data_IF_628529738098
#
_entry.id   IF_628529738098
#
_cell.length_a   1.000
_cell.length_b   1.000
_cell.length_c   1.000
_cell.angle_alpha   90.00
_cell.angle_beta   90.00
_cell.angle_gamma   90.00
#
_symmetry.space_group_name_H-M   'P 1'
#
loop_
_entity.id
_entity.type
_entity.pdbx_description
1 polymer ?
#
# COMPACT_ATOMS: atom_id res chain seq x y z
N UNK A 1 -79.46 29.45 -35.04
CA UNK A 1 -79.35 28.79 -33.28
C UNK A 1 -79.11 27.09 -32.90
N UNK A 2 -77.76 27.46 -32.10
CA UNK A 2 -77.48 26.17 -31.81
C UNK A 2 -76.58 26.69 -30.63
N UNK A 3 -77.13 27.01 -29.60
CA UNK A 3 -76.27 27.13 -28.52
C UNK A 3 -75.76 25.58 -27.60
N UNK A 4 -74.06 25.49 -27.92
CA UNK A 4 -73.89 23.90 -27.43
C UNK A 4 -73.40 24.85 -25.76
N UNK A 5 -74.53 23.74 -25.42
CA UNK A 5 -74.20 23.58 -23.57
C UNK A 5 -73.32 23.25 -23.27
N UNK A 6 -72.01 24.71 -22.56
CA UNK A 6 -70.98 23.96 -21.84
C UNK A 6 -71.50 23.53 -20.67
N UNK A 7 -71.57 21.92 -20.63
CA UNK A 7 -71.43 21.26 -18.95
C UNK A 7 -70.34 21.95 -18.12
N UNK A 8 -70.81 22.83 -16.92
CA UNK A 8 -69.52 23.16 -16.29
C UNK A 8 -68.66 21.53 -15.38
N UNK A 9 -67.64 21.95 -16.25
CA UNK A 9 -66.53 20.61 -15.26
C UNK A 9 -66.75 21.09 -14.30
N UNK A 10 -66.93 20.24 -12.96
CA UNK A 10 -66.60 20.01 -11.82
C UNK A 10 -65.83 19.89 -11.54
N UNK A 11 -65.17 20.51 -10.41
CA UNK A 11 -63.55 20.27 -10.12
C UNK A 11 -63.20 19.09 -9.76
N UNK A 12 -62.04 18.19 -10.37
CA UNK A 12 -62.11 17.15 -10.59
C UNK A 12 -60.94 16.57 -8.85
N UNK A 13 -61.91 16.70 -8.22
CA UNK A 13 -61.52 16.01 -6.67
C UNK A 13 -60.77 14.34 -6.75
N UNK A 14 -61.29 13.66 -7.74
CA UNK A 14 -60.75 12.44 -7.50
C UNK A 14 -59.87 12.19 -8.47
N UNK A 15 -58.77 12.97 -8.53
CA UNK A 15 -57.75 12.57 -9.16
C UNK A 15 -56.77 12.73 -7.98
N UNK A 16 -56.51 13.73 -7.42
CA UNK A 16 -55.61 13.47 -6.37
C UNK A 16 -55.63 12.31 -5.36
N UNK A 17 -56.34 11.54 -5.34
CA UNK A 17 -56.34 10.20 -4.32
C UNK A 17 -55.73 9.78 -5.48
N UNK A 18 -55.59 9.11 -6.20
CA UNK A 18 -55.27 8.11 -7.34
C UNK A 18 -53.43 8.13 -7.03
N UNK A 19 -53.02 9.61 -7.17
CA UNK A 19 -51.63 9.76 -7.09
C UNK A 19 -51.24 9.41 -5.47
N UNK A 20 -51.81 9.30 -4.60
CA UNK A 20 -50.72 8.63 -3.78
C UNK A 20 -50.78 7.46 -3.46
N UNK A 21 -52.33 6.63 -4.64
CA UNK A 21 -51.93 5.27 -4.48
C UNK A 21 -50.60 4.56 -5.48
N UNK A 22 -50.44 5.39 -6.31
CA UNK A 22 -49.72 5.27 -7.48
C UNK A 22 -47.82 5.82 -6.66
N UNK A 23 -48.24 6.53 -5.56
CA UNK A 23 -46.81 7.19 -5.11
C UNK A 23 -46.33 5.89 -4.50
N UNK A 24 -47.37 5.46 -3.33
CA UNK A 24 -47.41 4.22 -2.51
C UNK A 24 -47.06 2.86 -2.91
N UNK A 25 -47.55 2.73 -4.04
CA UNK A 25 -47.04 1.64 -4.68
C UNK A 25 -45.23 1.80 -5.65
N UNK A 26 -45.15 2.88 -5.39
CA UNK A 26 -43.87 3.15 -6.79
C UNK A 26 -42.88 3.22 -5.90
N UNK A 27 -43.11 3.92 -4.44
CA UNK A 27 -41.94 4.47 -3.00
C UNK A 27 -41.12 3.00 -2.86
N UNK A 28 -41.99 2.16 -2.46
CA UNK A 28 -40.95 0.64 -1.96
C UNK A 28 -40.17 0.06 -3.12
N UNK A 29 -40.91 -0.09 -4.37
CA UNK A 29 -40.17 -0.03 -5.61
C UNK A 29 -38.60 0.37 -5.78
N UNK A 30 -39.31 1.73 -5.58
CA UNK A 30 -37.69 2.71 -5.53
C UNK A 30 -37.15 2.70 -4.82
N UNK A 31 -37.20 2.42 -3.32
CA UNK A 31 -36.76 2.29 -2.26
C UNK A 31 -35.83 1.02 -2.59
N UNK A 32 -36.24 0.12 -2.50
CA UNK A 32 -35.56 -1.12 -3.31
C UNK A 32 -34.10 -1.17 -4.64
N UNK A 33 -35.00 -0.87 -5.49
CA UNK A 33 -33.65 -0.23 -6.48
C UNK A 33 -32.44 0.88 -6.07
N UNK A 34 -32.57 1.22 -5.10
CA UNK A 34 -31.54 2.85 -4.34
C UNK A 34 -30.72 1.79 -3.72
N UNK A 35 -31.82 1.28 -2.66
CA UNK A 35 -30.80 0.18 -1.80
C UNK A 35 -30.28 -1.15 -2.48
N UNK A 36 -30.35 -1.38 -3.41
CA UNK A 36 -29.83 -2.48 -4.25
C UNK A 36 -28.27 -1.81 -5.25
N UNK A 37 -28.81 -0.93 -5.54
CA UNK A 37 -27.60 -0.21 -6.12
C UNK A 37 -26.37 0.03 -4.92
N UNK A 38 -26.42 0.97 -4.21
CA UNK A 38 -25.96 1.17 -3.34
C UNK A 38 -25.06 -0.30 -2.63
N UNK A 39 -25.66 -1.05 -1.79
CA UNK A 39 -25.15 -2.56 -1.80
C UNK A 39 -24.01 -3.15 -2.80
N UNK A 40 -24.59 -2.76 -4.06
CA UNK A 40 -23.87 -3.55 -5.09
C UNK A 40 -22.86 -2.94 -5.30
N UNK A 41 -22.60 -0.98 -5.21
CA UNK A 41 -21.43 -0.25 -5.27
C UNK A 41 -20.55 -0.66 -3.99
N UNK A 42 -20.89 -0.84 -2.75
CA UNK A 42 -20.20 -1.24 -1.33
C UNK A 42 -19.36 -2.87 -1.99
N UNK A 43 -20.21 -3.86 -1.94
CA UNK A 43 -19.57 -5.00 -2.77
C UNK A 43 -18.76 -5.19 -3.84
N UNK A 44 -19.06 -3.93 -5.14
CA UNK A 44 -18.11 -4.21 -5.73
C UNK A 44 -16.25 -3.26 -5.17
N UNK A 45 -16.37 -2.37 -4.48
CA UNK A 45 -15.74 -1.73 -4.03
C UNK A 45 -14.84 -2.56 -3.17
N UNK A 46 -15.30 -3.10 -2.21
CA UNK A 46 -14.89 -4.59 -1.27
C UNK A 46 -14.13 -5.51 -2.02
N UNK A 47 -14.49 -5.91 -3.37
CA UNK A 47 -13.71 -7.04 -4.13
C UNK A 47 -12.54 -6.21 -5.37
N UNK A 48 -13.10 -4.72 -5.33
CA UNK A 48 -12.01 -4.34 -5.98
C UNK A 48 -10.56 -4.12 -4.92
N UNK A 49 -10.78 -4.02 -3.89
CA UNK A 49 -9.72 -3.69 -2.80
C UNK A 49 -9.31 -4.80 -2.60
N UNK A 50 -9.92 -5.87 -2.62
CA UNK A 50 -9.76 -7.36 -2.04
C UNK A 50 -8.57 -7.86 -3.82
N UNK A 51 -8.81 -7.80 -4.68
CA UNK A 51 -8.17 -7.92 -5.83
C UNK A 51 -6.95 -6.93 -6.03
N UNK A 52 -6.53 -5.97 -5.47
CA UNK A 52 -6.08 -4.93 -5.04
C UNK A 52 -4.97 -5.97 -4.23
N UNK A 53 -5.29 -5.69 -3.05
CA UNK A 53 -4.32 -6.31 -2.16
C UNK A 53 -4.06 -8.00 -2.31
N UNK A 54 -4.53 -8.91 -3.42
CA UNK A 54 -4.54 -9.71 -3.49
C UNK A 54 -3.27 -9.92 -4.47
N UNK A 55 -3.28 -8.50 -5.66
CA UNK A 55 -1.63 -7.95 -6.64
C UNK A 55 -0.56 -7.83 -5.09
N UNK A 56 -0.87 -6.86 -4.61
CA UNK A 56 0.60 -6.12 -3.78
C UNK A 56 1.04 -7.55 -2.83
N UNK A 57 0.09 -8.26 -2.48
CA UNK A 57 0.14 -9.72 -1.56
C UNK A 57 1.18 -10.40 -2.15
N UNK A 58 1.21 -10.43 -3.24
CA UNK A 58 1.73 -11.09 -3.97
C UNK A 58 2.99 -10.92 -4.79
N UNK A 59 3.26 -9.82 -5.05
CA UNK A 59 4.50 -8.66 -5.46
C UNK A 59 5.26 -8.72 -4.11
N UNK A 60 4.89 -8.99 -2.65
CA UNK A 60 5.80 -8.35 -1.76
C UNK A 60 5.98 -9.97 -1.49
N UNK A 61 5.30 -10.94 -1.45
CA UNK A 61 5.30 -12.60 -1.43
C UNK A 61 6.31 -13.19 -2.46
N UNK A 62 6.26 -12.62 -4.06
CA UNK A 62 7.55 -13.27 -5.00
C UNK A 62 8.89 -12.06 -4.72
N UNK A 63 9.18 -10.81 -4.04
CA UNK A 63 9.66 -10.09 -4.11
C UNK A 63 10.64 -10.48 -2.81
N UNK A 64 10.72 -11.26 -1.87
CA UNK A 64 11.03 -11.45 -0.69
C UNK A 64 11.12 -13.24 -0.33
N UNK A 65 10.28 -13.80 -1.35
CA UNK A 65 10.84 -15.19 -1.84
C UNK A 65 11.16 -15.91 -0.53
N UNK A 66 11.81 -16.51 -0.17
CA UNK A 66 11.86 -17.52 0.62
C UNK A 66 12.38 -16.73 2.00
N UNK A 67 12.39 -15.81 2.30
CA UNK A 67 12.61 -14.82 3.76
C UNK A 67 11.81 -15.09 4.39
N UNK A 68 12.03 -15.43 6.09
CA UNK A 68 11.23 -15.48 7.03
C UNK A 68 10.37 -14.76 7.23
N UNK A 69 9.73 -13.56 7.28
CA UNK A 69 9.17 -12.90 7.32
C UNK A 69 7.75 -12.25 6.05
N UNK A 70 8.24 -12.93 5.10
CA UNK A 70 7.03 -13.40 3.54
C UNK A 70 5.90 -13.06 3.92
N UNK A 71 5.24 -14.34 5.06
CA UNK A 71 4.06 -14.16 4.96
C UNK A 71 3.19 -12.87 5.31
N UNK A 72 3.81 -12.79 6.81
CA UNK A 72 3.80 -11.27 7.79
C UNK A 72 3.32 -10.20 6.87
N UNK A 73 4.65 -10.08 5.66
CA UNK A 73 4.76 -8.57 4.75
C UNK A 73 3.74 -8.79 4.01
N UNK A 74 3.61 -9.83 3.38
CA UNK A 74 1.97 -10.16 2.96
C UNK A 74 0.89 -9.98 3.48
N UNK A 75 0.79 -10.52 4.35
CA UNK A 75 -0.39 -9.89 5.39
C UNK A 75 -0.84 -8.58 5.44
N UNK A 76 0.07 -8.33 6.15
CA UNK A 76 0.45 -6.58 6.46
C UNK A 76 -0.08 -5.48 5.05
N UNK A 77 0.60 -6.41 3.53
CA UNK A 77 -0.06 -5.60 2.65
C UNK A 77 -1.32 -5.95 2.05
N UNK A 78 -1.83 -7.22 2.68
CA UNK A 78 -3.11 -7.51 1.70
C UNK A 78 -3.87 -6.02 3.03
N UNK A 79 -3.98 -6.43 4.57
CA UNK A 79 -4.91 -5.57 4.83
C UNK A 79 -4.39 -4.05 5.01
N UNK A 80 -3.37 -3.88 4.52
CA UNK A 80 -2.87 -2.62 3.53
C UNK A 80 -3.93 -1.70 2.82
N UNK A 81 -4.51 -2.60 1.80
CA UNK A 81 -4.87 -2.86 0.61
C UNK A 81 -6.69 -2.41 1.22
N UNK A 82 -6.80 -3.64 1.89
CA UNK A 82 -8.46 -4.06 1.89
C UNK A 82 -8.67 -2.75 2.83
N UNK A 83 -7.85 -2.40 4.17
CA UNK A 83 -8.24 -1.44 5.17
C UNK A 83 -8.56 -2.40 6.71
N UNK A 84 -8.24 -1.51 7.69
CA UNK A 84 -8.29 -2.47 8.55
C UNK A 84 -9.89 -2.21 9.37
N UNK A 85 -10.32 -1.61 8.71
CA UNK A 85 -11.92 -1.64 9.63
C UNK A 85 -12.84 -2.88 8.64
N UNK A 86 -12.20 -3.40 7.56
CA UNK A 86 -12.60 -4.81 6.62
C UNK A 86 -12.44 -5.82 7.14
N UNK A 87 -11.39 -5.95 8.06
CA UNK A 87 -10.32 -7.29 8.20
C UNK A 87 -11.54 -8.30 8.42
N UNK A 88 -12.64 -7.65 9.75
CA UNK A 88 -14.00 -8.33 9.67
C UNK A 88 -14.56 -9.41 8.37
N UNK A 89 -14.96 -8.86 7.53
CA UNK A 89 -15.13 -9.45 6.30
C UNK A 89 -14.44 -10.17 5.62
N UNK A 90 -12.75 -10.38 6.49
CA UNK A 90 -12.13 -11.34 5.79
C UNK A 90 -12.14 -12.69 6.23
N UNK A 91 -13.02 -13.55 4.97
CA UNK A 91 -13.16 -15.33 6.02
C UNK A 91 -11.28 -15.56 6.30
N UNK A 92 -10.70 -15.58 4.93
CA UNK A 92 -9.35 -15.99 5.06
C UNK A 92 -8.64 -15.37 4.13
N UNK A 93 -7.36 -15.24 4.62
CA UNK A 93 -5.98 -14.82 3.74
C UNK A 93 -5.16 -16.44 3.72
N UNK A 94 -4.80 -17.14 2.14
CA UNK A 94 -4.14 -18.27 2.03
C UNK A 94 -3.18 -17.89 1.05
N UNK A 95 -1.95 -17.97 1.29
CA UNK A 95 -0.65 -17.86 0.75
C UNK A 95 0.25 -19.33 0.12
N UNK A 96 0.25 -19.83 -0.80
CA UNK A 96 0.12 -20.98 -1.15
C UNK A 96 0.97 -21.28 -2.36
N UNK A 97 2.09 -22.50 -2.84
CA UNK A 97 2.50 -22.81 -3.62
C UNK A 97 1.96 -22.76 -4.75
N UNK A 98 2.37 -21.84 -6.29
CA UNK A 98 2.10 -22.24 -7.10
C UNK A 98 1.93 -22.90 -7.96
N UNK A 99 3.47 -23.74 -7.55
CA UNK A 99 3.55 -25.09 -8.66
C UNK A 99 2.35 -25.87 -9.21
N UNK A 100 2.33 -25.69 -10.83
CA UNK A 100 0.94 -26.16 -11.03
C UNK A 100 1.39 -27.82 -11.00
N UNK A 101 2.29 -28.44 -10.80
CA UNK A 101 2.77 -29.71 -10.55
C UNK A 101 2.00 -29.97 -9.87
N UNK A 102 1.40 -29.71 -8.36
CA UNK A 102 0.97 -29.94 -7.32
C UNK A 102 -0.24 -29.92 -7.56
N UNK A 103 -1.03 -29.58 -8.82
CA UNK A 103 -2.33 -29.20 -9.35
C UNK A 103 -3.01 -28.19 -9.82
N UNK A 104 -4.12 -27.93 -10.23
CA UNK A 104 -4.30 -26.80 -10.55
C UNK A 104 -4.94 -25.85 -9.32
N UNK A 105 -4.52 -24.89 -9.25
CA UNK A 105 -4.28 -23.55 -8.01
C UNK A 105 -5.82 -23.76 -7.40
N UNK A 106 -6.78 -23.53 -7.89
CA UNK A 106 -8.37 -23.76 -7.34
C UNK A 106 -8.19 -25.27 -6.93
N UNK A 107 -7.79 -26.48 -6.75
CA UNK A 107 -7.65 -27.16 -6.02
C UNK A 107 -7.23 -27.40 -4.89
N UNK A 108 -5.63 -26.65 -4.54
CA UNK A 108 -5.00 -26.00 -3.64
C UNK A 108 -5.67 -25.01 -3.01
N UNK A 109 -6.21 -24.08 -3.41
CA UNK A 109 -6.99 -22.80 -2.65
C UNK A 109 -8.12 -23.91 -2.12
N UNK A 110 -9.04 -24.72 -2.66
CA UNK A 110 -10.23 -25.42 -1.92
C UNK A 110 -9.78 -26.32 -1.10
N UNK A 111 -8.59 -26.99 -0.77
CA UNK A 111 -7.89 -27.73 -0.21
C UNK A 111 -7.29 -27.34 1.26
N UNK A 112 -6.97 -25.85 0.87
CA UNK A 112 -6.34 -24.96 1.86
C UNK A 112 -6.94 -24.27 2.83
N UNK A 113 -8.54 -23.85 1.85
CA UNK A 113 -9.23 -23.17 2.88
C UNK A 113 -9.98 -23.72 4.25
N UNK A 114 -9.56 -22.93 5.28
CA UNK A 114 -10.13 -23.35 6.45
C UNK A 114 -11.31 -24.00 6.32
N UNK A 115 -11.90 -25.05 6.69
CA UNK A 115 -13.17 -25.80 6.92
C UNK A 115 -13.53 -24.85 8.30
N UNK A 116 -14.48 -24.21 8.38
CA UNK A 116 -15.07 -23.46 9.79
C UNK A 116 -14.89 -24.22 10.98
N UNK A 117 -14.24 -23.84 12.13
CA UNK A 117 -14.16 -24.61 13.41
C UNK A 117 -12.77 -25.36 13.31
N UNK A 118 -11.79 -25.64 12.68
CA UNK A 118 -10.74 -26.07 12.83
C UNK A 118 -9.62 -24.97 13.93
N UNK A 119 -9.66 -24.95 15.44
CA UNK A 119 -8.63 -24.85 16.03
C UNK A 119 -7.24 -25.63 15.60
N UNK A 120 -6.19 -24.83 14.95
CA UNK A 120 -5.10 -25.81 15.01
C UNK A 120 -5.08 -26.67 13.89
N UNK A 121 -4.43 -25.60 12.63
CA UNK A 121 -3.59 -26.49 11.27
C UNK A 121 -4.19 -25.84 10.20
N UNK A 122 -3.69 -24.37 10.07
CA UNK A 122 -4.58 -23.46 9.23
C UNK A 122 -3.53 -23.69 7.95
N UNK A 123 -4.13 -24.64 7.10
CA UNK A 123 -3.31 -24.83 5.52
C UNK A 123 -2.87 -26.15 5.34
N UNK A 124 -2.13 -26.87 4.68
CA UNK A 124 -1.97 -28.23 4.11
C UNK A 124 -0.06 -28.37 3.90
N UNK A 125 0.13 -29.43 4.81
CA UNK A 125 2.05 -28.99 5.06
C UNK A 125 2.54 -29.47 3.22
N UNK A 126 3.40 -28.57 3.18
CA UNK A 126 4.54 -28.45 1.98
C UNK A 126 3.81 -27.94 0.74
N UNK A 127 2.43 -27.50 0.90
CA UNK A 127 1.10 -26.65 -0.06
C UNK A 127 0.69 -25.31 0.04
N UNK A 128 0.58 -25.10 1.81
CA UNK A 128 0.39 -23.65 2.01
C UNK A 128 0.33 -23.62 3.35
N UNK A 129 0.07 -22.02 3.75
CA UNK A 129 -0.90 -21.25 4.83
C UNK A 129 -2.06 -20.85 4.80
N UNK A 130 -2.99 -20.94 5.77
CA UNK A 130 -4.38 -20.23 5.77
C UNK A 130 -4.14 -19.15 7.27
N UNK A 131 -5.02 -18.16 6.96
CA UNK A 131 -4.78 -17.20 8.15
C UNK A 131 -6.39 -16.84 7.95
N UNK A 132 -6.96 -17.01 9.27
CA UNK A 132 -8.76 -16.25 9.15
C UNK A 132 -8.22 -15.17 9.74
N UNK A 133 -9.16 -14.30 9.98
CA UNK A 133 -9.76 -13.08 10.70
C UNK A 133 -9.16 -12.65 11.81
N UNK A 134 -9.19 -13.64 12.86
CA UNK A 134 -8.06 -13.57 14.30
C UNK A 134 -6.35 -13.73 13.85
N UNK A 135 -6.04 -14.00 13.39
CA UNK A 135 -4.92 -14.08 12.79
C UNK A 135 -4.67 -12.11 12.29
N UNK A 136 -5.48 -11.75 11.31
CA UNK A 136 -5.39 -10.40 10.85
C UNK A 136 -5.57 -9.64 12.01
N UNK A 137 -6.45 -9.96 12.79
CA UNK A 137 -6.37 -9.14 14.12
C UNK A 137 -4.76 -9.32 14.85
N UNK A 138 -4.69 -10.30 15.02
CA UNK A 138 -3.68 -10.19 15.92
C UNK A 138 -2.50 -9.52 14.98
N UNK A 139 -2.19 -9.05 13.91
CA UNK A 139 -1.06 -8.86 13.34
C UNK A 139 -1.43 -7.50 13.18
N UNK A 140 -2.53 -6.91 13.13
CA UNK A 140 -2.99 -5.25 13.54
C UNK A 140 -2.91 -5.11 14.21
N UNK A 141 -3.04 -6.14 15.82
CA UNK A 141 -2.50 -5.22 17.14
C UNK A 141 -0.75 -5.83 17.20
N UNK A 142 -0.20 -6.13 16.46
CA UNK A 142 1.44 -6.19 16.80
C UNK A 142 1.30 -7.58 17.43
N UNK A 143 0.49 -8.33 17.98
CA UNK A 143 0.59 -9.64 18.59
C UNK A 143 1.37 -10.53 18.01
N UNK A 144 0.97 -10.49 16.64
CA UNK A 144 1.40 -11.58 15.35
C UNK A 144 2.74 -10.34 15.01
N UNK A 145 4.38 -11.24 15.22
CA UNK A 145 5.33 -10.32 14.48
C UNK A 145 6.32 -11.55 13.80
N UNK A 146 7.57 -11.11 13.64
CA UNK A 146 8.50 -11.70 13.00
C UNK A 146 8.64 -13.30 13.53
N UNK A 147 8.60 -13.23 14.83
CA UNK A 147 8.72 -14.84 15.59
C UNK A 147 7.73 -15.36 15.82
N UNK A 148 7.06 -15.36 15.36
CA UNK A 148 5.63 -15.85 14.96
C UNK A 148 5.85 -17.01 13.90
N UNK A 149 6.94 -16.16 13.29
CA UNK A 149 6.89 -17.36 11.86
C UNK A 149 8.01 -17.47 11.79
N UNK A 150 9.38 -17.22 12.59
CA UNK A 150 10.80 -17.41 12.41
C UNK A 150 10.79 -18.77 13.01
N UNK A 151 11.61 -19.56 13.04
CA UNK A 151 11.37 -20.71 14.09
C UNK A 151 12.51 -20.50 15.29
N UNK A 152 12.71 -19.41 15.61
CA UNK A 152 13.09 -18.87 16.59
C UNK A 152 14.57 -19.30 17.35
N UNK A 153 15.36 -20.07 15.99
CA UNK A 153 16.61 -20.93 16.67
C UNK A 153 17.60 -20.15 16.66
N UNK A 154 17.58 -18.71 15.86
CA UNK A 154 18.43 -17.80 16.16
C UNK A 154 20.18 -18.04 15.53
N UNK A 155 20.05 -19.46 14.88
CA UNK A 155 21.09 -19.90 14.48
C UNK A 155 21.12 -19.80 12.87
N UNK A 156 22.19 -19.68 12.34
CA UNK A 156 22.32 -19.35 10.96
C UNK A 156 21.77 -21.07 10.11
N UNK A 157 21.17 -21.60 10.79
CA UNK A 157 20.91 -22.71 9.90
C UNK A 157 19.60 -22.29 8.84
N UNK A 158 19.72 -22.92 8.25
CA UNK A 158 18.44 -22.58 6.81
C UNK A 158 17.22 -22.86 7.51
N UNK A 159 16.32 -21.88 7.54
CA UNK A 159 15.05 -22.23 8.09
C UNK A 159 14.06 -23.40 7.81
N UNK A 160 14.41 -23.91 9.08
CA UNK A 160 13.86 -25.46 8.95
C UNK A 160 12.20 -25.53 9.01
N UNK A 161 11.50 -25.45 8.06
CA UNK A 161 10.26 -25.91 8.64
C UNK A 161 9.85 -27.16 9.40
N UNK A 162 9.74 -27.00 11.21
CA UNK A 162 9.67 -28.15 11.60
C UNK A 162 8.90 -29.09 11.36
N UNK A 163 9.79 -30.46 11.15
CA UNK A 163 9.58 -31.49 10.47
C UNK A 163 8.63 -32.46 11.77
N UNK A 164 8.49 -31.97 12.71
CA UNK A 164 8.46 -32.33 13.91
C UNK A 164 6.80 -31.98 14.12
N UNK A 165 5.92 -33.51 14.07
CA UNK A 165 4.67 -33.44 14.12
C UNK A 165 3.98 -32.47 15.75
N UNK A 166 4.54 -31.66 16.42
CA UNK A 166 4.30 -31.54 17.77
C UNK A 166 3.11 -30.04 16.78
N UNK A 167 2.39 -29.37 17.71
CA UNK A 167 1.25 -28.71 17.23
C UNK A 167 2.36 -27.02 16.70
N UNK A 168 2.61 -26.95 15.73
CA UNK A 168 3.48 -25.81 15.81
C UNK A 168 2.73 -24.67 16.40
N UNK A 169 4.12 -24.08 17.45
CA UNK A 169 3.08 -22.80 17.99
C UNK A 169 3.74 -21.40 16.77
N UNK A 170 4.11 -22.20 15.25
CA UNK A 170 4.12 -21.08 14.03
C UNK A 170 3.39 -21.52 13.16
N UNK A 171 2.98 -20.20 12.80
CA UNK A 171 1.59 -19.98 12.03
C UNK A 171 1.96 -20.40 10.42
N UNK A 172 3.09 -20.23 10.31
CA UNK A 172 3.65 -20.70 8.90
C UNK A 172 4.26 -21.73 8.70
N UNK A 173 4.26 -22.89 10.03
CA UNK A 173 4.35 -24.57 9.68
C UNK A 173 4.28 -24.96 8.52
N UNK A 174 2.71 -24.76 8.12
CA UNK A 174 2.41 -25.68 6.88
C UNK A 174 3.61 -25.47 5.61
N UNK A 175 3.29 -24.51 5.34
CA UNK A 175 4.43 -24.30 3.81
C UNK A 175 5.13 -22.70 4.44
N UNK A 176 6.29 -23.00 5.37
CA UNK A 176 7.21 -21.86 5.28
C UNK A 176 8.60 -21.68 4.23
N UNK A 177 8.89 -20.17 4.74
CA UNK A 177 10.18 -19.84 3.83
C UNK A 177 10.88 -20.74 3.47
N UNK A 178 11.66 -21.82 4.10
CA UNK A 178 12.56 -22.72 3.33
C UNK A 178 12.10 -23.93 2.42
N UNK A 179 11.03 -24.08 2.39
CA UNK A 179 10.15 -24.71 1.38
C UNK A 179 9.93 -24.37 -0.19
N UNK A 180 9.86 -22.27 0.02
CA UNK A 180 9.12 -21.72 -1.11
C UNK A 180 10.28 -22.45 -2.15
N UNK A 181 11.39 -22.59 -2.00
CA UNK A 181 12.95 -22.42 -3.18
C UNK A 181 12.06 -24.16 -3.81
N UNK A 182 11.60 -24.33 -4.67
CA UNK A 182 11.49 -25.20 -5.81
C UNK A 182 12.48 -26.05 -6.22
N UNK A 183 12.86 -26.68 -6.71
CA UNK A 183 14.02 -27.37 -7.18
C UNK A 183 14.89 -27.15 -7.99
N UNK A 184 14.42 -26.12 -8.70
CA UNK A 184 14.97 -25.28 -9.83
C UNK A 184 15.58 -24.13 -9.45
N UNK A 185 15.29 -23.81 -8.10
CA UNK A 185 15.32 -21.89 -7.46
C UNK A 185 13.97 -21.15 -8.33
N UNK A 186 13.22 -21.54 -8.80
CA UNK A 186 12.17 -20.92 -8.70
C UNK A 186 11.05 -20.89 -7.71
N UNK A 187 10.78 -19.65 -6.94
CA UNK A 187 9.85 -19.49 -6.12
C UNK A 187 8.29 -19.34 -6.67
N UNK A 188 7.32 -20.19 -6.95
CA UNK A 188 6.30 -20.30 -7.69
C UNK A 188 5.50 -19.67 -5.90
N UNK A 189 4.94 -18.61 -5.91
CA UNK A 189 3.49 -18.31 -4.60
C UNK A 189 2.56 -17.47 -5.73
N UNK A 190 1.85 -18.13 -4.74
CA UNK A 190 0.58 -17.69 -4.56
C UNK A 190 -0.50 -17.23 -3.82
N UNK A 191 -1.25 -15.82 -3.67
CA UNK A 191 -2.13 -15.35 -2.89
C UNK A 191 -3.49 -15.32 -3.04
N UNK A 192 -4.43 -15.83 -2.01
CA UNK A 192 -5.92 -15.99 -1.82
C UNK A 192 -6.08 -15.24 -1.08
N UNK A 193 -7.57 -14.64 -1.45
CA UNK A 193 -8.23 -13.87 -0.57
C UNK A 193 -9.87 -14.12 -0.75
N UNK A 194 -10.64 -14.83 0.26
CA UNK A 194 -11.92 -14.70 0.26
C UNK A 194 -12.80 -13.89 1.88
N UNK A 195 -13.59 -13.00 1.02
CA UNK A 195 -14.40 -11.80 1.63
C UNK A 195 -15.43 -12.42 1.93
N UNK A 196 -16.05 -11.57 2.92
CA UNK A 196 -17.59 -12.03 3.09
C UNK A 196 -18.34 -10.37 3.31
N UNK A 197 -18.49 -9.74 2.38
CA UNK A 197 -19.68 -8.48 2.38
C UNK A 197 -21.05 -8.60 2.96
N UNK A 198 -21.20 -8.04 3.93
CA UNK A 198 -22.70 -8.27 4.34
C UNK A 198 -23.62 -7.29 4.10
N UNK A 199 -24.35 -7.55 4.14
CA UNK A 199 -25.13 -6.51 3.40
C UNK A 199 -26.15 -5.33 4.57
N UNK A 200 -24.89 -3.87 4.39
CA UNK A 200 -25.16 -3.24 5.02
C UNK A 200 -26.44 -2.23 5.65
N UNK A 201 -27.76 -2.55 4.64
CA UNK A 201 -29.05 -2.18 4.89
C UNK A 201 -29.94 -3.03 5.38
N UNK A 202 -29.61 -4.04 4.94
CA UNK A 202 -30.64 -5.45 5.19
C UNK A 202 -31.77 -5.75 4.14
N UNK A 203 -31.86 -5.00 3.15
CA UNK A 203 -33.16 -4.93 2.25
C UNK A 203 -32.47 -5.85 1.23
N UNK A 204 -31.63 -6.43 0.77
CA UNK A 204 -31.78 -7.52 -0.17
C UNK A 204 -31.83 -8.88 0.92
N UNK A 205 -32.09 -9.88 0.65
CA UNK A 205 -32.31 -11.00 1.25
C UNK A 205 -30.69 -11.98 1.29
N UNK A 206 -30.85 -12.85 2.44
CA UNK A 206 -29.63 -13.56 3.04
C UNK A 206 -28.58 -12.18 3.83
N UNK A 207 -27.90 -13.06 4.06
CA UNK A 207 -26.11 -12.11 5.62
C UNK A 207 -25.41 -11.19 4.29
N UNK A 208 -25.19 -11.57 3.14
CA UNK A 208 -24.25 -10.84 2.26
C UNK A 208 -23.91 -11.82 0.97
N UNK A 209 -22.81 -10.80 0.51
CA UNK A 209 -21.79 -11.96 -0.69
C UNK A 209 -20.51 -11.93 -0.84
N UNK A 210 -20.18 -13.06 -0.85
CA UNK A 210 -19.07 -13.76 -0.83
C UNK A 210 -18.24 -13.35 -2.05
N UNK A 211 -16.74 -13.45 -1.99
CA UNK A 211 -15.97 -13.25 -3.11
C UNK A 211 -14.94 -14.31 -3.04
N UNK A 212 -14.27 -14.61 -3.69
CA UNK A 212 -12.97 -15.48 -3.91
C UNK A 212 -11.60 -14.67 -4.85
N UNK A 213 -10.95 -14.15 -4.47
CA UNK A 213 -10.00 -13.52 -5.78
C UNK A 213 -8.47 -14.22 -5.13
N UNK A 214 -8.04 -14.20 -6.33
CA UNK A 214 -6.29 -15.29 -6.26
C UNK A 214 -5.59 -15.06 -7.76
N UNK A 215 -3.66 -14.75 -7.02
CA UNK A 215 -2.97 -14.73 -8.26
C UNK A 215 -1.90 -15.46 -8.34
N UNK A 216 -1.02 -15.64 -8.83
CA UNK A 216 0.19 -16.53 -8.86
C UNK A 216 1.16 -15.98 -9.68
N UNK A 217 2.15 -16.39 -8.99
CA UNK A 217 3.22 -15.86 -9.91
C UNK A 217 4.77 -16.80 -9.54
N UNK A 218 5.03 -16.21 -10.36
CA UNK A 218 6.60 -17.38 -10.97
C UNK A 218 7.47 -16.56 -11.01
N UNK A 219 8.40 -16.34 -9.74
CA UNK A 219 9.55 -15.75 -9.70
C UNK A 219 11.01 -16.54 -9.84
N UNK A 220 11.80 -16.40 -11.05
CA UNK A 220 13.22 -17.17 -10.70
C UNK A 220 13.95 -16.54 -9.76
N UNK A 221 14.56 -16.92 -8.74
CA UNK A 221 14.97 -16.52 -7.57
C UNK A 221 16.32 -16.50 -7.97
N UNK A 222 16.97 -15.20 -8.85
CA UNK A 222 18.10 -15.27 -8.73
C UNK A 222 19.31 -15.67 -7.81
N UNK A 223 20.02 -16.33 -7.94
CA UNK A 223 21.05 -17.29 -7.10
C UNK A 223 21.57 -16.25 -5.96
N UNK A 224 21.29 -14.41 -5.61
CA UNK A 224 21.40 -14.25 -4.31
C UNK A 224 20.60 -14.98 -3.17
N UNK A 225 21.17 -15.76 -2.65
CA UNK A 225 20.94 -16.71 -1.22
C UNK A 225 20.84 -15.05 -0.22
N UNK A 226 19.47 -14.51 0.26
CA UNK A 226 19.20 -13.86 1.14
C UNK A 226 20.66 -13.98 2.18
N UNK A 227 21.30 -12.90 1.90
CA UNK A 227 22.25 -12.25 2.89
C UNK A 227 21.54 -12.71 4.38
N UNK A 228 22.48 -13.64 5.40
CA UNK A 228 21.66 -13.77 6.47
C UNK A 228 21.62 -12.83 7.23
N UNK A 229 20.33 -12.29 8.13
CA UNK A 229 20.22 -11.36 8.82
C UNK A 229 21.25 -11.23 9.90
N UNK A 230 21.95 -9.77 9.56
CA UNK A 230 22.77 -9.53 10.82
C UNK A 230 21.99 -9.01 11.17
N UNK A 231 21.33 -9.68 12.77
CA UNK A 231 21.00 -7.96 13.84
C UNK A 231 21.86 -7.29 13.51
N UNK A 232 21.39 -5.52 14.19
CA UNK A 232 22.11 -5.01 14.15
C UNK A 232 23.32 -5.07 15.35
N UNK A 233 24.68 -5.19 15.29
CA UNK A 233 25.35 -5.00 16.51
C UNK A 233 24.35 -4.20 17.99
N UNK A 234 24.32 -4.57 18.82
CA UNK A 234 23.81 -3.95 20.13
C UNK A 234 24.36 -3.10 20.25
N UNK A 235 23.69 -1.83 20.46
CA UNK A 235 23.83 -0.70 20.53
C UNK A 235 25.48 -0.67 21.18
N UNK A 236 26.29 0.40 21.65
CA UNK A 236 27.61 0.17 22.50
C UNK A 236 26.57 1.24 23.59
N UNK A 237 26.78 0.65 24.71
CA UNK A 237 26.31 1.08 26.12
C UNK A 237 26.08 3.06 26.02
N UNK A 238 25.32 3.38 26.41
CA UNK A 238 25.16 4.82 26.39
C UNK A 238 26.18 5.22 27.11
N UNK A 239 27.24 6.52 26.94
CA UNK A 239 28.16 7.15 28.33
C UNK A 239 27.48 7.11 29.62
N UNK A 240 27.81 7.46 30.35
CA UNK A 240 27.37 7.75 31.89
C UNK A 240 26.79 8.75 32.05
N UNK A 241 25.54 8.48 32.80
CA UNK A 241 24.82 9.88 32.73
C UNK A 241 25.62 10.78 33.43
N UNK A 242 25.42 11.87 33.21
CA UNK A 242 25.49 13.31 33.83
C UNK A 242 24.05 14.33 34.94
N UNK A 243 24.56 14.33 35.60
CA UNK A 243 23.66 14.42 36.50
C UNK A 243 22.27 15.72 36.47
N UNK A 244 21.03 15.08 36.97
CA UNK A 244 19.55 15.59 36.49
C UNK A 244 19.60 16.98 36.62
N UNK A 245 18.89 17.25 35.99
CA UNK A 245 18.20 18.94 35.80
C UNK A 245 16.86 18.76 36.08
N UNK A 246 15.89 18.99 36.96
CA UNK A 246 14.19 18.51 37.13
C UNK A 246 13.46 19.67 36.30
N UNK A 247 12.70 18.88 35.61
CA UNK A 247 11.85 19.31 34.78
C UNK A 247 10.77 18.58 34.40
N UNK A 248 9.49 19.39 35.24
CA UNK A 248 8.01 18.32 34.48
C UNK A 248 7.33 17.59 33.50
N UNK A 249 6.61 16.42 33.03
CA UNK A 249 6.41 16.60 31.82
C UNK A 249 5.21 16.98 31.48
N UNK A 250 4.96 17.80 30.33
CA UNK A 250 3.84 17.46 29.41
C UNK A 250 4.32 17.31 27.85
N UNK A 251 3.47 17.17 26.91
CA UNK A 251 3.82 16.77 25.75
C UNK A 251 4.69 17.44 24.99
N UNK A 252 5.90 16.98 24.41
CA UNK A 252 6.65 17.59 23.58
C UNK A 252 6.64 17.81 22.06
N UNK A 253 5.95 18.58 21.44
CA UNK A 253 6.01 19.19 20.41
C UNK A 253 8.21 19.44 19.57
N UNK A 254 8.09 18.97 18.61
CA UNK A 254 9.61 19.04 18.15
C UNK A 254 9.82 19.58 17.61
N UNK A 255 10.31 20.54 17.84
CA UNK A 255 10.79 22.37 16.90
C UNK A 255 12.42 21.72 16.66
N UNK A 256 12.09 22.60 14.97
CA UNK A 256 13.68 22.38 14.49
C UNK A 256 14.77 22.76 15.38
N UNK A 257 15.97 22.52 15.35
CA UNK A 257 17.12 22.75 15.09
C UNK A 257 18.18 21.62 14.29
N UNK A 258 18.77 21.18 13.07
CA UNK A 258 19.43 21.30 12.89
C UNK A 258 20.09 19.58 13.38
N UNK A 259 19.70 18.06 12.90
CA UNK A 259 19.96 17.18 12.88
C UNK A 259 19.71 16.02 11.57
N UNK A 260 20.77 15.89 11.19
CA UNK A 260 20.95 14.87 10.01
C UNK A 260 19.81 13.96 9.86
N UNK A 261 18.53 13.95 9.09
CA UNK A 261 17.80 12.68 9.32
C UNK A 261 18.15 11.53 8.60
N UNK A 262 18.23 10.36 9.33
CA UNK A 262 18.36 9.23 8.51
C UNK A 262 16.76 8.75 8.66
N UNK A 263 16.28 8.47 7.63
CA UNK A 263 14.98 8.22 7.25
C UNK A 263 14.79 6.64 8.06
N UNK A 264 14.28 6.73 8.78
CA UNK A 264 13.89 4.48 9.02
C UNK A 264 13.19 4.55 8.38
N UNK A 265 13.05 3.08 7.70
CA UNK A 265 11.86 3.19 6.87
C UNK A 265 11.06 3.64 6.16
N UNK A 266 10.73 3.73 4.94
CA UNK A 266 9.12 4.29 4.34
C UNK A 266 8.40 3.93 5.10
N UNK A 267 7.83 5.01 5.55
CA UNK A 267 6.71 4.72 6.11
C UNK A 267 5.03 4.79 4.86
N UNK A 268 4.63 3.90 5.70
CA UNK A 268 3.35 3.44 4.94
C UNK A 268 2.43 4.83 3.98
N UNK A 269 1.70 4.05 2.92
CA UNK A 269 0.29 4.93 2.35
C UNK A 269 -0.06 5.58 3.32
N UNK A 270 0.09 6.97 2.97
CA UNK A 270 -1.18 8.29 3.46
C UNK A 270 -2.68 7.84 3.44
N UNK A 271 -3.49 7.31 4.56
CA UNK A 271 -4.41 7.67 4.79
C UNK A 271 -5.10 8.75 3.43
N UNK A 272 -6.24 7.92 2.54
CA UNK A 272 -6.63 8.59 1.36
C UNK A 272 -7.78 10.19 2.56
N UNK A 273 -7.51 10.96 1.98
CA UNK A 273 -8.17 12.25 2.97
C UNK A 273 -7.19 12.78 3.78
N UNK A 274 -6.25 12.83 4.64
CA UNK A 274 -5.48 13.19 5.00
C UNK A 274 -4.92 14.49 3.70
N UNK A 275 -4.47 15.54 4.60
CA UNK A 275 -3.55 16.94 3.65
C UNK A 275 -2.51 16.40 4.36
N UNK A 276 -1.41 15.72 3.41
CA UNK A 276 -0.10 15.95 3.59
C UNK A 276 0.89 17.92 4.17
N UNK A 277 0.29 18.46 4.89
CA UNK A 277 0.79 19.42 5.21
C UNK A 277 1.24 19.07 6.97
N UNK A 278 2.78 19.91 6.93
CA UNK A 278 3.27 20.22 8.14
C UNK A 278 4.33 21.50 8.18
N UNK A 279 4.22 22.49 8.78
CA UNK A 279 5.67 23.40 8.91
C UNK A 279 6.71 22.78 9.57
N UNK A 280 7.07 21.38 9.68
CA UNK A 280 7.94 20.79 10.23
C UNK A 280 8.16 19.60 9.48
N UNK A 281 6.98 18.85 8.72
CA UNK A 281 7.98 17.68 8.31
C UNK A 281 7.98 17.64 6.72
N UNK A 282 8.61 16.91 6.16
CA UNK A 282 9.19 16.69 5.11
C UNK A 282 8.38 15.18 5.14
N UNK A 283 7.46 15.17 3.91
CA UNK A 283 6.66 13.94 3.82
C UNK A 283 7.74 12.56 2.75
N UNK A 284 8.35 11.59 2.37
CA UNK A 284 8.69 11.27 2.10
C UNK A 284 8.06 9.72 1.47
N UNK A 285 7.92 9.64 0.24
CA UNK A 285 7.08 8.50 -0.54
C UNK A 285 7.40 8.38 -1.64
N UNK A 286 7.66 6.81 -1.30
CA UNK A 286 7.83 5.91 -2.51
C UNK A 286 6.12 5.43 -3.40
N UNK A 287 6.69 5.69 -4.92
CA UNK A 287 5.25 5.96 -5.03
C UNK A 287 5.23 5.04 -6.58
N UNK A 288 6.09 4.53 -7.60
CA UNK A 288 5.93 3.29 -7.81
C UNK A 288 7.32 2.82 -8.30
N UNK A 289 7.52 1.31 -7.97
CA UNK A 289 8.40 0.76 -8.50
C UNK A 289 8.19 -0.33 -9.84
N UNK A 290 9.48 0.03 -10.77
CA UNK A 290 9.88 -0.89 -11.83
C UNK A 290 9.07 -0.33 -12.60
N UNK A 291 8.79 0.96 -13.12
CA UNK A 291 7.81 1.59 -14.46
C UNK A 291 8.75 1.44 -15.43
N UNK A 292 8.34 1.05 -16.44
CA UNK A 292 8.95 1.39 -17.65
C UNK A 292 8.61 2.55 -18.87
N UNK A 293 9.48 3.06 -18.45
CA UNK A 293 8.89 4.69 -19.00
C UNK A 293 8.59 4.72 -21.12
N UNK A 294 7.26 5.05 -21.54
CA UNK A 294 6.81 5.12 -22.40
C UNK A 294 6.63 5.84 -23.30
N UNK A 295 7.78 7.04 -23.17
CA UNK A 295 7.92 8.18 -24.05
C UNK A 295 9.55 8.99 -22.95
N UNK A 296 10.16 9.35 -23.53
CA UNK A 296 11.26 10.26 -23.11
C UNK A 296 11.05 10.92 -22.02
N UNK A 297 11.71 10.64 -20.82
CA UNK A 297 11.35 11.46 -19.82
C UNK A 297 12.03 12.40 -19.46
N UNK A 298 11.46 13.77 -20.09
CA UNK A 298 12.53 15.39 -19.72
C UNK A 298 12.78 15.80 -18.99
N UNK A 299 14.11 15.49 -17.59
CA UNK A 299 14.40 16.00 -16.93
C UNK A 299 14.47 17.67 -17.01
N UNK A 300 13.11 17.88 -15.91
CA UNK A 300 13.64 19.60 -15.67
C UNK A 300 14.64 20.49 -15.56
N UNK A 301 15.73 20.48 -16.15
CA UNK A 301 17.18 21.29 -15.88
C UNK A 301 17.13 22.75 -16.74
N UNK A 302 16.02 23.41 -16.62
CA UNK A 302 16.33 24.91 -16.79
C UNK A 302 15.27 26.02 -16.49
N UNK A 303 15.49 25.71 -15.11
CA UNK A 303 15.57 26.59 -13.51
C UNK A 303 16.56 27.10 -13.36
N UNK A 304 16.14 28.07 -12.36
CA UNK A 304 17.74 29.21 -11.66
C UNK A 304 18.50 28.62 -10.90
N UNK A 305 18.89 26.97 -10.85
CA UNK A 305 19.50 26.27 -10.16
C UNK A 305 21.27 26.45 -10.73
N UNK A 306 22.32 26.40 -9.67
CA UNK A 306 23.55 26.61 -10.08
C UNK A 306 23.96 25.35 -10.68
N UNK A 307 23.83 24.28 -11.86
CA UNK A 307 24.24 23.08 -11.89
C UNK A 307 25.92 23.30 -12.41
N UNK A 308 26.54 22.41 -11.36
CA UNK A 308 27.94 21.88 -12.40
C UNK A 308 28.55 22.20 -13.91
N UNK A 309 28.99 23.42 -14.42
CA UNK A 309 29.34 23.19 -15.60
C UNK A 309 29.55 22.53 -16.65
N UNK A 310 28.79 21.82 -16.94
CA UNK A 310 28.54 20.92 -18.16
C UNK A 310 26.94 19.66 -18.36
N UNK A 311 26.10 20.22 -17.12
CA UNK A 311 24.91 19.27 -17.59
C UNK A 311 24.15 20.19 -18.36
N UNK A 312 23.24 19.79 -19.62
CA UNK A 312 22.15 19.75 -20.07
C UNK A 312 21.32 19.13 -20.00
N UNK A 313 19.92 19.88 -20.10
CA UNK A 313 18.87 19.21 -19.54
C UNK A 313 19.05 17.40 -20.67
N UNK A 314 19.05 16.52 -19.85
CA UNK A 314 19.12 15.81 -19.72
C UNK A 314 17.17 14.53 -20.17
N UNK A 315 17.09 14.03 -21.10
CA UNK A 315 16.46 12.93 -21.20
C UNK A 315 16.36 11.42 -20.63
N UNK A 316 15.69 11.18 -19.37
CA UNK A 316 15.82 9.64 -19.40
C UNK A 316 15.12 8.62 -20.66
N UNK A 317 15.48 8.13 -21.45
CA UNK A 317 15.26 7.29 -22.56
C UNK A 317 14.17 6.72 -22.21
N UNK A 318 12.83 6.62 -23.48
CA UNK A 318 11.71 5.90 -23.08
C UNK A 318 12.63 3.89 -23.34
N UNK A 319 11.51 3.07 -22.31
CA UNK A 319 12.09 2.11 -21.99
C UNK A 319 12.71 1.40 -21.16
N UNK A 320 13.10 2.76 -20.00
CA UNK A 320 14.14 2.59 -19.13
C UNK A 320 12.92 2.07 -17.85
N UNK A 321 13.30 1.39 -17.13
CA UNK A 321 12.67 0.69 -15.97
C UNK A 321 13.35 1.84 -14.62
N UNK A 322 12.39 2.64 -14.03
CA UNK A 322 12.52 3.63 -13.51
C UNK A 322 11.83 3.37 -12.00
N UNK A 323 12.39 3.60 -10.99
CA UNK A 323 12.18 4.11 -9.61
C UNK A 323 11.59 5.25 -8.98
N UNK A 324 10.53 5.92 -8.18
CA UNK A 324 10.62 7.79 -7.90
C UNK A 324 10.27 7.39 -6.34
N UNK A 325 11.02 8.72 -5.91
CA UNK A 325 10.34 8.87 -4.60
C UNK A 325 10.09 9.98 -4.99
N UNK A 326 8.85 10.37 -4.02
CA UNK A 326 8.53 11.76 -3.85
C UNK A 326 8.52 12.40 -2.82
N UNK A 327 9.50 13.58 -2.34
CA UNK A 327 9.73 14.57 -1.15
C UNK A 327 8.98 15.35 -1.30
N UNK A 328 7.60 15.67 -0.62
CA UNK A 328 6.45 16.69 -0.62
C UNK A 328 6.69 17.31 0.70
N UNK A 329 6.35 18.82 0.83
CA UNK A 329 6.63 19.72 1.89
C UNK A 329 5.64 20.45 1.79
N UNK A 330 4.51 20.82 2.49
CA UNK A 330 3.52 21.45 2.07
C UNK A 330 3.13 21.82 3.45
N UNK A 331 3.16 23.66 4.31
CA UNK A 331 3.39 24.20 5.12
C UNK A 331 1.91 24.50 5.29
N UNK A 332 1.52 24.48 6.65
CA UNK A 332 0.22 24.63 6.88
C UNK A 332 -0.50 26.03 7.20
N UNK A 333 0.06 26.83 6.71
CA UNK A 333 -0.71 28.38 6.31
C UNK A 333 0.11 29.25 7.32
N UNK A 334 1.28 28.99 8.27
CA UNK A 334 1.80 29.73 8.93
C UNK A 334 2.25 31.36 7.32
N UNK A 335 2.04 31.95 7.95
CA UNK A 335 2.51 33.76 7.48
C UNK A 335 3.61 34.02 7.64
N UNK A 336 4.72 33.64 6.72
CA UNK A 336 6.12 33.27 6.97
C UNK A 336 6.75 32.53 6.12
N UNK A 337 8.59 32.74 5.67
CA UNK A 337 9.12 31.75 4.91
C UNK A 337 9.52 30.78 5.88
N UNK A 338 9.47 29.42 5.86
CA UNK A 338 9.73 28.46 6.38
C UNK A 338 10.64 27.63 5.63
N UNK A 339 11.89 27.24 6.30
CA UNK A 339 12.95 26.80 5.80
C UNK A 339 12.95 25.51 6.09
N UNK A 340 12.84 24.34 5.09
CA UNK A 340 13.34 22.83 5.18
C UNK A 340 14.44 21.86 5.06
N UNK A 341 15.06 21.98 5.93
CA UNK A 341 16.66 20.92 5.53
C UNK A 341 15.83 19.34 5.46
N UNK A 342 16.73 18.63 4.26
CA UNK A 342 16.69 17.19 4.66
C UNK A 342 17.76 16.21 3.50
N UNK A 343 17.73 15.16 3.86
CA UNK A 343 18.37 14.57 3.49
C UNK A 343 17.90 12.88 3.16
N UNK A 344 17.90 12.20 2.17
CA UNK A 344 17.60 10.92 2.11
C UNK A 344 19.06 10.26 1.61
N UNK A 345 18.81 8.85 2.15
CA UNK A 345 20.08 7.74 1.97
C UNK A 345 19.52 6.82 0.70
N UNK A 346 19.84 6.79 -0.48
CA UNK A 346 19.33 5.74 -1.53
C UNK A 346 20.03 4.38 -0.87
N UNK A 347 19.92 3.47 -1.50
CA UNK A 347 20.73 1.84 -1.84
C UNK A 347 21.45 1.75 -2.45
N UNK A 348 22.48 1.43 -1.99
CA UNK A 348 23.89 1.37 -3.41
C UNK A 348 23.67 0.83 -4.60
N UNK A 349 22.00 0.18 -4.71
CA UNK A 349 21.50 -0.12 -6.07
C UNK A 349 20.61 0.94 -6.77
N UNK A 350 20.57 1.71 -6.30
CA UNK A 350 19.52 2.99 -6.73
C UNK A 350 20.64 3.76 -7.10
N UNK A 351 20.75 4.21 -8.79
CA UNK A 351 21.16 5.18 -9.49
C UNK A 351 20.11 6.37 -9.75
N UNK A 352 20.66 7.75 -9.02
CA UNK A 352 20.12 8.80 -9.18
C UNK A 352 19.72 9.05 -10.81
N UNK A 353 18.95 9.19 -11.64
CA UNK A 353 19.11 9.33 -13.01
C UNK A 353 18.83 10.82 -13.21
N UNK A 354 17.69 11.19 -12.11
CA UNK A 354 16.96 12.95 -12.14
C UNK A 354 16.58 13.15 -10.77
N UNK A 355 16.09 14.35 -11.17
CA UNK A 355 15.03 15.04 -10.04
C UNK A 355 14.09 16.12 -11.23
N UNK A 356 13.33 15.97 -10.86
CA UNK A 356 11.70 16.37 -11.02
C UNK A 356 11.20 17.20 -10.02
N UNK A 357 11.34 18.72 -10.13
CA UNK A 357 10.45 19.59 -9.16
C UNK A 357 9.28 20.48 -9.91
N UNK A 358 9.19 20.72 -11.28
CA UNK A 358 8.41 21.06 -11.63
C UNK A 358 8.13 21.20 -13.09
N UNK A 359 7.16 19.74 -13.31
CA UNK A 359 6.88 19.15 -14.87
C UNK A 359 5.55 18.72 -14.71
N UNK A 360 4.98 19.90 -15.54
CA UNK A 360 3.45 19.92 -15.82
C UNK A 360 3.34 19.02 -17.15
N UNK A 361 4.71 17.99 -17.48
CA UNK A 361 3.93 16.80 -18.23
C UNK A 361 3.51 15.64 -17.87
N UNK A 362 4.22 15.43 -16.02
CA UNK A 362 3.81 14.49 -15.62
C UNK A 362 2.51 14.44 -15.46
N UNK A 363 1.42 15.16 -15.36
CA UNK A 363 0.00 15.02 -15.49
C UNK A 363 -0.69 14.20 -17.10
N UNK A 364 0.53 13.77 -17.82
CA UNK A 364 0.27 12.67 -18.62
C UNK A 364 0.47 11.59 -18.49
N UNK A 365 1.63 11.69 -17.62
CA UNK A 365 2.10 10.17 -17.45
C UNK A 365 1.89 9.37 -16.21
N UNK A 366 0.52 8.91 -15.93
CA UNK A 366 -0.17 7.81 -14.79
C UNK A 366 0.75 6.97 -14.29
N UNK A 367 2.35 6.09 -15.03
CA UNK A 367 2.54 5.71 -14.20
C UNK A 367 3.56 6.02 -13.52
N UNK A 368 3.66 7.29 -13.54
CA UNK A 368 5.03 7.50 -12.36
C UNK A 368 3.68 8.59 -11.02
N UNK A 369 2.46 8.64 -11.18
CA UNK A 369 1.78 9.05 -10.12
C UNK A 369 1.08 8.38 -9.02
N UNK A 370 0.99 8.70 -7.92
CA UNK A 370 0.63 8.37 -6.56
C UNK A 370 -0.89 8.29 -7.19
N UNK A 371 -1.69 7.14 -6.52
CA UNK A 371 -3.10 7.43 -6.66
C UNK A 371 -3.64 8.65 -6.02
N UNK A 372 -4.09 9.66 -6.38
CA UNK A 372 -4.76 11.07 -5.81
C UNK A 372 -3.99 11.86 -5.42
N UNK A 373 -2.87 12.04 -6.28
CA UNK A 373 -1.78 13.65 -5.84
C UNK A 373 -2.01 14.05 -6.92
N UNK A 374 -2.69 15.54 -7.27
CA UNK A 374 -2.48 16.49 -8.31
C UNK A 374 -1.24 16.97 -8.07
N UNK A 375 -0.52 16.84 -9.11
CA UNK A 375 1.07 17.32 -9.27
C UNK A 375 0.21 19.15 -10.23
N UNK A 376 -0.50 19.85 -8.96
CA UNK A 376 -0.52 21.31 -10.18
C UNK A 376 0.85 21.91 -10.74
N UNK A 377 0.61 23.53 -11.08
CA UNK A 377 1.50 23.90 -12.26
C UNK A 377 1.77 24.90 -10.88
N UNK A 378 2.28 24.20 -9.85
CA UNK A 378 2.84 25.04 -8.49
C UNK A 378 4.47 25.91 -9.32
N UNK A 379 5.06 26.89 -8.69
CA UNK A 379 6.11 27.22 -9.34
C UNK A 379 6.96 26.88 -9.02
N UNK A 380 8.27 26.47 -9.63
CA UNK A 380 9.41 25.61 -9.46
C UNK A 380 10.18 26.65 -8.13
N UNK A 381 11.38 25.37 -7.72
CA UNK A 381 11.70 25.91 -6.75
C UNK A 381 12.17 27.61 -6.53
N UNK A 382 12.21 27.76 -5.69
CA UNK A 382 12.07 29.37 -5.00
C UNK A 382 13.78 29.59 -4.74
N UNK A 383 14.04 30.61 -4.96
CA UNK A 383 15.44 31.17 -4.33
C UNK A 383 15.39 31.41 -3.23
N UNK A 384 15.89 30.74 -2.16
CA UNK A 384 17.05 29.88 -2.08
C UNK A 384 17.35 28.64 -2.30
N UNK A 385 16.45 28.17 -2.53
CA UNK A 385 16.13 26.60 -2.70
C UNK A 385 17.49 25.62 -3.13
N UNK A 386 17.74 24.63 -3.01
CA UNK A 386 18.73 23.91 -3.59
C UNK A 386 18.33 22.38 -3.29
N UNK A 387 18.58 21.40 -4.15
CA UNK A 387 18.62 20.23 -3.96
C UNK A 387 20.24 20.01 -4.38
N UNK A 388 20.83 19.05 -3.88
CA UNK A 388 22.45 18.01 -3.90
C UNK A 388 22.33 16.94 -4.00
N UNK A 389 22.53 16.07 -5.21
CA UNK A 389 23.10 14.84 -4.95
C UNK A 389 24.59 14.48 -4.91
N UNK A 390 24.96 14.08 -4.19
CA UNK A 390 26.16 13.53 -3.60
C UNK A 390 26.33 11.94 -3.52
N UNK A 391 26.20 11.20 -4.59
CA UNK A 391 26.67 9.72 -4.72
C UNK A 391 25.08 9.18 -4.46
N UNK A 392 24.54 8.31 -3.51
CA UNK A 392 23.59 8.12 -3.10
C UNK A 392 22.40 8.80 -2.39
N UNK A 393 23.21 10.15 -1.42
CA UNK A 393 22.37 11.43 -0.89
C UNK A 393 21.94 11.82 -1.74
N UNK A 394 20.49 12.34 -1.46
CA UNK A 394 19.81 13.14 -2.02
C UNK A 394 19.61 14.32 -1.23
N UNK A 395 20.05 15.49 -0.71
CA UNK A 395 19.70 16.71 0.17
C UNK A 395 18.98 17.57 -0.19
N UNK A 396 18.67 18.28 0.78
CA UNK A 396 17.45 19.81 -0.17
C UNK A 396 17.89 20.54 1.46
N UNK A 397 17.60 21.54 0.76
CA UNK A 397 17.45 23.14 1.70
C UNK A 397 16.15 23.74 0.49
N UNK A 398 14.31 23.82 1.17
CA UNK A 398 13.46 24.33 0.52
C UNK A 398 12.93 25.71 1.28
N UNK A 399 12.57 26.71 1.19
CA UNK A 399 12.02 28.06 1.16
C UNK A 399 10.61 27.88 0.71
N UNK A 400 9.93 27.44 1.76
CA UNK A 400 8.20 27.34 1.56
C UNK A 400 7.34 28.58 1.74
N UNK A 401 7.37 29.47 1.14
CA UNK A 401 6.69 31.05 1.56
C UNK A 401 5.14 30.91 0.81
N UNK A 402 3.92 29.58 1.61
CA UNK A 402 3.04 29.74 0.86
C UNK A 402 2.41 28.68 -0.07
N UNK A 403 4.06 28.18 -0.91
CA UNK A 403 3.31 27.42 -2.31
C UNK A 403 3.98 26.16 -1.49
N UNK A 404 3.72 25.07 -2.17
CA UNK A 404 3.89 23.52 -2.29
C UNK A 404 5.56 23.36 -3.20
N UNK A 405 5.93 22.79 -2.27
CA UNK A 405 7.18 22.26 -2.96
C UNK A 405 7.34 20.60 -2.95
N UNK A 406 7.66 20.26 -4.10
CA UNK A 406 8.13 18.81 -4.45
C UNK A 406 9.18 18.40 -5.25
N UNK A 407 9.66 17.49 -4.69
CA UNK A 407 10.91 16.88 -5.34
C UNK A 407 10.57 15.45 -5.19
N UNK A 408 10.78 15.20 -7.01
CA UNK A 408 10.74 13.74 -7.18
C UNK A 408 12.26 13.09 -7.66
N UNK A 409 12.77 12.42 -7.14
CA UNK A 409 13.97 11.79 -7.16
C UNK A 409 13.25 10.55 -8.09
N UNK A 410 14.04 10.48 -9.31
CA UNK A 410 13.98 9.58 -10.25
C UNK A 410 15.13 8.44 -10.65
N UNK A 411 14.97 7.40 -10.29
CA UNK A 411 16.56 6.45 -9.75
C UNK A 411 16.03 5.17 -10.44
N UNK A 412 17.11 4.30 -11.11
CA UNK A 412 16.99 3.45 -11.57
C UNK A 412 16.22 2.54 -10.39
N UNK A 413 15.53 1.86 -10.82
CA UNK A 413 14.94 0.23 -9.85
C UNK A 413 16.20 -0.53 -9.62
N UNK A 414 16.54 -1.22 -8.29
CA UNK A 414 17.25 -2.08 -8.47
C UNK A 414 16.38 -3.66 -9.39
N UNK A 415 17.49 -3.85 -10.41
CA UNK A 415 16.85 -5.16 -10.87
C UNK A 415 16.74 -6.05 -9.66
N UNK A 416 15.23 -6.59 -9.78
CA UNK A 416 14.62 -7.32 -8.76
C UNK A 416 15.99 -8.79 -9.32
N UNK A 417 16.37 -9.21 -8.18
CA UNK A 417 17.91 -10.22 -9.03
C UNK A 417 17.03 -11.34 -9.37
#
# INVERSE_FOLDING_TARGET
MRRRNQHPNGPSRRERGAVLVEAAMALPILLLVIFGAVEAGSAWEARSSATSGVRTGLLRAASLGSAPETDLRVLQSVIGEIGTDRVDDVEWIIIFNGDTTVGPHASTIADCAPTAGLAGGRGIVNKCNAYDNQDLDDVIAGTINIDNFDDGTGTATPYVCSTSPTPATKIDSNWCSGKRLGATGAVNVGVAVRLNHGWMTGALPGDGVSFEEFSVSSTLVGSQAAAPYVPPAPAPPPPAPTPPVVGTPNPVPVTSTSNAYAVPNVVASVPGGASLQSDSTAFIIQEAASVSLAADLVLDAAGDGTFPPGNSPAAIPAGTSVCSTLIHIDDTGLSGTTVFNGSIELDSDYTVLGILYEDSSLAGTPELEMFSTSYGSYGGMETPDTVTVSGQTVSWNLEVTGHMDQIRVVTTCPLVP
#
